data_IF_563165226296
#
_entry.id   IF_563165226296
#
_cell.length_a   1.000
_cell.length_b   1.000
_cell.length_c   1.000
_cell.angle_alpha   90.00
_cell.angle_beta   90.00
_cell.angle_gamma   90.00
#
_symmetry.space_group_name_H-M   'P 1'
#
loop_
_entity.id
_entity.type
_entity.pdbx_description
1 polymer ?
#
# COMPACT_ATOMS: atom_id res chain seq x y z
N UNK A 1 8.10 19.38 -12.27
CA UNK A 1 6.95 19.24 -11.24
C UNK A 1 7.04 18.47 -9.64
N UNK A 2 6.44 19.16 -8.46
CA UNK A 2 6.89 18.22 -7.48
C UNK A 2 6.36 17.16 -7.41
N UNK A 3 7.16 15.92 -6.84
CA UNK A 3 6.72 14.83 -6.56
C UNK A 3 5.22 14.49 -5.58
N UNK A 4 4.44 13.72 -5.61
CA UNK A 4 3.11 12.94 -4.81
C UNK A 4 4.33 13.08 -3.51
N UNK A 5 5.14 12.94 -3.07
CA UNK A 5 5.93 12.88 -1.69
C UNK A 5 6.24 14.26 -1.38
N UNK A 6 6.85 15.27 -2.68
CA UNK A 6 6.93 16.44 -1.84
C UNK A 6 5.72 17.51 -1.81
N UNK A 7 4.52 16.97 -2.56
CA UNK A 7 3.17 17.55 -2.07
C UNK A 7 2.60 17.35 -1.15
N UNK A 8 2.76 16.46 -0.25
CA UNK A 8 1.96 15.90 0.65
C UNK A 8 3.04 16.53 1.70
N UNK A 9 4.31 16.52 1.47
CA UNK A 9 5.34 17.09 2.51
C UNK A 9 5.19 18.82 2.62
N UNK A 10 4.66 19.76 1.89
CA UNK A 10 4.54 21.25 1.57
C UNK A 10 2.90 21.26 2.08
N UNK A 11 1.72 20.46 1.96
CA UNK A 11 0.64 20.30 2.51
C UNK A 11 1.11 19.77 4.17
N UNK A 12 1.06 19.02 4.21
CA UNK A 12 1.86 19.37 6.07
C UNK A 12 1.82 19.90 6.55
N UNK A 13 3.22 20.57 5.94
CA UNK A 13 4.04 22.04 6.61
C UNK A 13 3.31 23.52 6.62
N UNK A 14 2.72 23.47 5.29
CA UNK A 14 1.31 24.57 5.22
C UNK A 14 0.27 24.44 6.49
N UNK A 15 -0.01 23.64 6.76
CA UNK A 15 -1.12 23.33 8.12
C UNK A 15 -0.48 23.04 9.11
N UNK A 16 0.77 23.17 9.62
CA UNK A 16 1.64 23.03 10.27
C UNK A 16 1.58 21.94 11.54
N UNK A 17 1.50 21.02 10.59
CA UNK A 17 1.06 20.00 11.16
C UNK A 17 2.48 18.94 11.39
N UNK A 18 3.16 18.84 13.17
CA UNK A 18 3.72 17.72 13.20
C UNK A 18 3.94 16.25 12.38
N UNK A 19 5.22 15.55 12.04
CA UNK A 19 5.41 14.10 11.80
C UNK A 19 4.20 13.41 12.65
N UNK A 20 4.37 13.74 14.04
CA UNK A 20 3.90 12.97 14.81
C UNK A 20 1.94 13.02 15.40
N UNK A 21 1.78 14.46 14.86
CA UNK A 21 0.43 14.75 14.93
C UNK A 21 -0.53 14.10 13.50
N UNK A 22 0.47 13.91 12.42
CA UNK A 22 -0.45 13.06 11.41
C UNK A 22 -0.50 11.55 11.70
N UNK A 23 0.84 11.04 12.13
CA UNK A 23 1.06 9.41 12.68
C UNK A 23 -0.63 9.46 14.14
N UNK A 24 -0.59 10.23 14.76
CA UNK A 24 -1.74 10.06 15.51
C UNK A 24 -3.17 10.28 15.00
N UNK A 25 -3.37 11.06 13.93
CA UNK A 25 -4.24 11.43 12.79
C UNK A 25 -4.95 9.96 12.24
N UNK A 26 -3.83 9.58 10.91
CA UNK A 26 -4.07 8.82 10.40
C UNK A 26 -4.05 7.07 10.42
N UNK A 27 -3.26 6.95 12.14
CA UNK A 27 -2.73 5.55 12.78
C UNK A 27 -1.86 4.76 11.61
N UNK A 28 -0.99 5.78 10.55
CA UNK A 28 0.33 5.11 9.67
C UNK A 28 1.39 5.19 10.84
N UNK A 29 2.43 4.03 10.86
CA UNK A 29 3.82 4.43 11.55
C UNK A 29 4.14 5.62 10.58
N UNK A 30 5.03 6.20 12.02
CA UNK A 30 6.20 7.34 11.45
C UNK A 30 7.64 6.77 10.15
N UNK A 31 7.24 5.72 10.38
CA UNK A 31 8.92 5.47 9.20
C UNK A 31 7.95 5.55 7.55
N UNK A 32 6.73 5.16 7.59
CA UNK A 32 5.93 5.13 6.78
C UNK A 32 5.18 6.57 5.98
N UNK A 33 5.21 7.30 7.16
CA UNK A 33 4.70 9.13 6.87
C UNK A 33 6.24 9.85 6.26
N UNK A 34 6.99 9.02 6.80
CA UNK A 34 8.66 9.73 6.24
C UNK A 34 8.95 9.07 4.62
N UNK A 35 8.29 7.96 4.60
CA UNK A 35 8.44 7.38 3.28
C UNK A 35 7.68 7.42 2.29
N UNK A 36 6.50 8.19 2.56
CA UNK A 36 5.40 9.15 1.51
C UNK A 36 6.16 10.35 1.23
N UNK A 37 6.34 10.95 2.45
CA UNK A 37 7.59 12.24 1.81
C UNK A 37 8.28 12.53 0.98
N UNK A 38 9.20 11.18 1.17
CA UNK A 38 10.67 11.08 0.81
C UNK A 38 9.94 10.41 -0.85
N UNK A 39 8.75 10.17 -1.19
CA UNK A 39 8.73 9.48 -2.47
C UNK A 39 9.18 8.10 -2.31
N UNK A 40 9.59 7.41 -1.64
CA UNK A 40 10.46 6.25 -1.15
C UNK A 40 8.76 5.08 -1.03
N UNK A 41 8.43 4.63 -2.65
CA UNK A 41 7.38 3.68 -2.80
C UNK A 41 7.84 2.29 -2.47
N UNK A 42 9.18 2.07 -2.10
CA UNK A 42 9.52 0.70 -2.05
C UNK A 42 9.43 -0.21 -1.08
N UNK A 43 9.47 0.88 0.32
CA UNK A 43 8.95 0.64 1.89
C UNK A 43 7.72 -0.38 1.84
N UNK A 44 7.19 0.08 0.74
CA UNK A 44 5.56 -0.42 1.12
C UNK A 44 5.70 -2.32 0.44
N UNK A 45 4.46 -3.06 1.03
CA UNK A 45 4.68 -4.57 0.42
C UNK A 45 3.51 -3.97 -1.55
N UNK A 46 2.92 -3.21 -1.64
CA UNK A 46 2.18 -3.68 -2.65
C UNK A 46 1.51 -2.19 -3.30
N UNK A 47 1.56 -2.07 -4.51
CA UNK A 47 1.25 -0.67 -4.97
C UNK A 47 -0.36 -0.18 -4.21
N UNK A 48 -0.98 -0.89 -3.83
CA UNK A 48 -2.50 -1.13 -3.21
C UNK A 48 -2.24 -0.20 -2.15
N UNK A 49 -1.78 -0.35 -0.93
CA UNK A 49 -1.03 -0.24 0.09
C UNK A 49 -0.30 1.23 0.09
N UNK A 50 0.16 1.26 -0.95
CA UNK A 50 0.79 2.97 -1.28
C UNK A 50 -0.52 3.72 -1.82
N UNK A 51 -1.49 4.06 -2.60
CA UNK A 51 -2.14 4.77 -2.78
C UNK A 51 -3.09 4.56 -1.65
N UNK A 52 -3.69 3.42 -0.72
CA UNK A 52 -4.58 3.49 0.43
C UNK A 52 -3.99 4.61 1.23
N UNK A 53 -2.61 4.98 1.85
CA UNK A 53 -1.74 5.53 2.23
C UNK A 53 -1.80 7.09 2.09
N UNK A 54 -1.60 7.00 0.41
CA UNK A 54 -1.90 8.42 -0.42
C UNK A 54 -2.97 9.15 0.32
N UNK A 55 -4.30 8.53 0.13
CA UNK A 55 -5.34 8.54 -0.21
C UNK A 55 -5.85 9.23 1.59
N UNK A 56 -5.55 8.52 2.31
CA UNK A 56 -5.27 8.71 3.84
C UNK A 56 -5.02 10.05 4.53
N UNK A 57 -3.84 10.12 3.46
CA UNK A 57 -2.98 11.00 4.14
C UNK A 57 -3.57 12.49 2.90
N UNK A 58 -3.44 12.48 2.29
CA UNK A 58 -4.29 13.90 1.24
C UNK A 58 -5.88 14.09 1.72
N UNK A 59 -6.76 13.00 2.43
CA UNK A 59 -8.05 13.39 2.80
C UNK A 59 -7.29 14.17 4.03
N UNK A 60 -6.41 13.82 4.98
CA UNK A 60 -6.09 14.55 6.35
C UNK A 60 -6.12 16.06 5.93
N UNK A 61 -5.36 16.41 5.09
CA UNK A 61 -4.81 17.26 4.16
C UNK A 61 -5.71 18.04 3.53
N UNK A 62 -7.06 17.34 3.16
CA UNK A 62 -8.18 18.07 2.25
C UNK A 62 -7.44 18.93 1.14
N UNK A 63 -7.05 17.75 0.55
CA UNK A 63 -6.02 17.86 -0.86
C UNK A 63 -6.28 17.17 -1.76
N UNK A 64 -7.30 17.70 -3.36
CA UNK A 64 -7.77 16.50 -4.20
C UNK A 64 -7.32 15.38 -4.11
N UNK A 65 -7.78 14.43 -3.61
CA UNK A 65 -7.14 12.99 -3.35
C UNK A 65 -7.33 12.24 -4.99
N UNK A 66 -8.49 12.69 -6.30
CA UNK A 66 -8.27 11.99 -7.46
C UNK A 66 -6.86 12.22 -7.88
N UNK A 67 -6.99 13.44 -7.95
CA UNK A 67 -5.78 14.98 -8.54
C UNK A 67 -4.43 14.19 -7.99
N UNK A 68 -4.27 13.22 -7.02
CA UNK A 68 -2.76 12.89 -6.53
C UNK A 68 -2.66 11.54 -6.66
N UNK A 69 -4.11 10.75 -6.92
CA UNK A 69 -3.80 9.65 -7.14
C UNK A 69 -3.34 9.04 -8.60
N UNK A 70 -3.41 10.64 -9.37
CA UNK A 70 -3.19 10.27 -11.14
C UNK A 70 -1.95 10.14 -10.85
N UNK A 71 -1.56 11.45 -10.51
CA UNK A 71 -0.18 11.66 -10.51
C UNK A 71 0.45 10.74 -9.67
N UNK A 72 -0.09 10.05 -8.81
CA UNK A 72 1.02 8.88 -8.34
C UNK A 72 1.02 7.44 -9.23
N UNK A 73 -0.28 7.38 -9.45
CA UNK A 73 -0.20 6.54 -11.20
C UNK A 73 1.02 6.46 -11.98
N UNK A 74 0.79 7.96 -12.47
CA UNK A 74 1.92 8.59 -13.22
C UNK A 74 3.48 7.97 -12.52
N UNK A 75 3.67 8.26 -11.39
CA UNK A 75 5.31 8.18 -10.66
C UNK A 75 5.52 6.72 -10.25
N UNK A 76 4.50 6.01 -10.20
CA UNK A 76 4.80 4.74 -10.14
C UNK A 76 4.74 3.88 -11.43
N UNK A 77 4.03 4.33 -12.53
CA UNK A 77 4.27 3.64 -13.89
C UNK A 77 5.95 4.00 -14.49
N UNK A 78 5.85 5.36 -14.10
CA UNK A 78 7.18 5.57 -14.63
C UNK A 78 8.95 4.63 -14.05
N UNK A 79 8.65 4.51 -12.26
CA UNK A 79 9.50 3.83 -11.42
C UNK A 79 9.51 2.70 -12.17
N UNK A 80 8.60 1.85 -12.55
CA UNK A 80 8.62 0.38 -13.11
C UNK A 80 9.25 0.31 -14.61
N UNK A 81 9.03 1.38 -15.29
CA UNK A 81 9.94 1.19 -16.90
C UNK A 81 11.08 1.38 -16.66
N UNK A 82 11.49 2.22 -15.73
CA UNK A 82 13.18 2.89 -15.64
C UNK A 82 14.10 1.84 -14.65
N UNK A 83 13.22 0.85 -14.08
CA UNK A 83 13.84 -0.79 -13.17
C UNK A 83 13.39 -1.98 -13.37
N UNK A 84 12.59 -2.04 -15.09
CA UNK A 84 12.34 -3.49 -16.06
C UNK A 84 13.92 -3.57 -16.96
N UNK A 85 14.95 -2.21 -17.05
CA UNK A 85 15.82 -2.15 -18.10
C UNK A 85 16.98 -3.19 -17.51
N UNK A 86 16.24 -4.41 -16.68
CA UNK A 86 17.39 -5.61 -16.50
C UNK A 86 16.29 -7.05 -16.71
N UNK A 87 16.52 -7.35 -18.22
CA UNK A 87 15.54 -8.52 -17.72
C UNK A 87 14.24 -8.66 -18.28
N UNK A 88 14.83 -9.06 -19.77
CA UNK A 88 13.16 -9.30 -20.22
C UNK A 88 12.37 -10.53 -20.07
N UNK A 89 11.45 -10.79 -20.18
CA UNK A 89 10.36 -12.17 -19.73
C UNK A 89 9.97 -12.16 -18.28
N UNK A 90 9.03 -11.51 -17.85
CA UNK A 90 8.28 -11.97 -16.60
C UNK A 90 6.85 -11.73 -16.95
N UNK A 91 6.25 -12.69 -17.30
CA UNK A 91 4.80 -13.03 -17.49
C UNK A 91 4.02 -12.12 -16.46
N UNK A 92 2.99 -11.13 -17.40
CA UNK A 92 1.79 -10.45 -16.64
C UNK A 92 1.37 -11.69 -15.51
N UNK A 93 1.02 -11.09 -14.30
CA UNK A 93 0.47 -11.76 -13.19
C UNK A 93 -0.55 -12.22 -13.46
N UNK A 94 -1.48 -13.11 -13.98
CA UNK A 94 -2.20 -14.05 -13.63
C UNK A 94 -2.56 -14.52 -12.38
N UNK A 95 -2.77 -13.44 -11.27
CA UNK A 95 -2.51 -14.62 -10.05
C UNK A 95 -3.85 -14.40 -9.34
N UNK A 96 -4.90 -14.22 -9.84
CA UNK A 96 -5.95 -14.20 -8.90
C UNK A 96 -7.15 -15.55 -8.96
N UNK A 97 -6.92 -16.35 -10.33
CA UNK A 97 -8.13 -16.71 -10.77
C UNK A 97 -7.26 -18.85 -10.99
N UNK A 98 -6.23 -18.23 -11.51
CA UNK A 98 -5.24 -20.25 -12.27
C UNK A 98 -5.21 -21.06 -11.27
N UNK A 99 -4.98 -21.09 -9.73
CA UNK A 99 -4.50 -21.79 -8.99
C UNK A 99 -5.86 -22.95 -8.68
N UNK A 100 -6.94 -22.52 -9.09
CA UNK A 100 -8.32 -23.65 -8.91
C UNK A 100 -8.18 -24.68 -9.56
N UNK A 101 -6.90 -25.00 -10.26
CA UNK A 101 -6.70 -25.89 -11.15
C UNK A 101 -5.27 -26.99 -11.23
N UNK A 102 -4.57 -27.07 -9.73
CA UNK A 102 -4.07 -28.31 -9.66
C UNK A 102 -4.15 -28.77 -8.29
N UNK A 103 -5.82 -29.59 -8.73
CA UNK A 103 -5.76 -30.86 -7.98
C UNK A 103 -5.54 -31.61 -6.69
N UNK A 104 -6.48 -31.53 -5.85
CA UNK A 104 -6.44 -32.74 -4.76
C UNK A 104 -4.89 -33.26 -4.37
N UNK A 105 -4.36 -32.65 -2.95
CA UNK A 105 -3.79 -34.01 -2.40
C UNK A 105 -4.13 -33.58 -0.33
N UNK A 106 -4.80 -34.06 -0.47
CA UNK A 106 -4.15 -34.85 1.03
C UNK A 106 -4.93 -34.46 2.42
N UNK A 107 -5.95 -33.65 2.62
CA UNK A 107 -6.39 -33.34 3.76
C UNK A 107 -7.83 -33.17 3.96
N UNK A 108 -7.72 -34.20 4.62
CA UNK A 108 -9.39 -34.38 5.06
C UNK A 108 -10.11 -33.75 6.26
N UNK A 109 -10.50 -32.36 5.52
CA UNK A 109 -11.09 -31.91 6.33
C UNK A 109 -12.43 -31.83 6.77
N UNK A 110 -12.98 -33.36 7.58
CA UNK A 110 -14.09 -34.40 7.65
C UNK A 110 -13.34 -35.02 9.21
N UNK A 111 -13.16 -34.44 10.22
CA UNK A 111 -13.03 -34.52 11.74
C UNK A 111 -12.82 -32.91 12.45
N UNK A 112 -13.86 -32.42 13.06
CA UNK A 112 -14.69 -32.45 13.90
C UNK A 112 -14.15 -31.42 15.14
N UNK A 113 -14.90 -30.56 15.51
CA UNK A 113 -14.95 -30.22 17.03
C UNK A 113 -14.94 -30.90 17.43
N UNK A 114 -14.38 -30.86 18.96
CA UNK A 114 -15.05 -31.28 20.03
C UNK A 114 -14.95 -29.52 20.84
N UNK A 115 -16.03 -29.01 20.83
CA UNK A 115 -16.73 -29.01 22.19
C UNK A 115 -16.29 -29.32 23.44
N UNK A 116 -16.00 -27.83 24.03
CA UNK A 116 -15.47 -27.25 24.88
C UNK A 116 -16.43 -27.35 26.52
N UNK A 117 -16.19 -28.25 27.43
CA UNK A 117 -17.22 -28.53 27.97
C UNK A 117 -16.28 -29.82 29.16
N UNK A 118 -16.00 -29.60 30.37
CA UNK A 118 -15.64 -29.90 31.52
C UNK A 118 -15.30 -29.02 32.17
N UNK A 119 -16.11 -28.51 32.96
CA UNK A 119 -15.89 -27.93 34.96
C UNK A 119 -16.89 -29.11 35.65
N UNK A 120 -16.34 -29.94 36.20
CA UNK A 120 -17.02 -30.38 37.77
C UNK A 120 -16.04 -30.77 38.09
#
# INVERSE_FOLDING_TARGET
MATVGDQLRQARELRGLSVPEVVEQTKMKTDQVLALEAGDWSVFAAPVYTKGFVRNYASLLRMNVDILLEELDAEMGRAREDGDGATGNAPLRSGLIDGLMLHFSGVKWRAVLPVFLLVA
#
